data_IF_887365034251
#
_entry.id   IF_887365034251
#
_cell.length_a   1.000
_cell.length_b   1.000
_cell.length_c   1.000
_cell.angle_alpha   90.00
_cell.angle_beta   90.00
_cell.angle_gamma   90.00
#
_symmetry.space_group_name_H-M   'P 1'
#
loop_
_entity.id
_entity.type
_entity.pdbx_description
1 polymer ?
#
# COMPACT_ATOMS: atom_id res chain seq x y z
N UNK A 1 -13.95 -4.09 4.69
CA UNK A 1 -14.56 -3.35 2.81
C UNK A 1 -16.17 -3.53 3.12
N UNK A 2 -16.59 -2.73 2.19
CA UNK A 2 -17.99 -2.44 2.32
C UNK A 2 -18.41 -1.76 0.50
N UNK A 3 -19.21 -1.91 0.00
CA UNK A 3 -19.88 -2.23 -1.13
C UNK A 3 -21.17 -1.72 -1.18
N UNK A 4 -21.95 -1.07 -1.79
CA UNK A 4 -23.18 -0.87 -2.39
C UNK A 4 -23.47 -0.49 -3.39
N UNK A 5 -24.37 -0.93 -4.18
CA UNK A 5 -24.87 -0.55 -5.68
C UNK A 5 -26.26 -0.50 -5.98
N UNK A 6 -26.57 0.49 -6.40
CA UNK A 6 -27.95 0.81 -6.54
C UNK A 6 -28.00 0.84 -8.40
N UNK A 7 -29.46 0.44 -8.96
CA UNK A 7 -29.52 0.72 -10.62
C UNK A 7 -30.91 1.43 -10.53
N UNK A 8 -30.83 2.67 -10.71
CA UNK A 8 -32.07 3.76 -11.18
C UNK A 8 -32.37 3.21 -12.55
N UNK A 9 -32.21 2.63 -13.35
CA UNK A 9 -32.52 2.47 -15.05
C UNK A 9 -31.73 1.20 -15.49
N UNK A 10 -32.17 0.77 -16.22
CA UNK A 10 -31.31 -0.15 -17.25
C UNK A 10 -30.08 0.49 -18.26
N UNK A 11 -29.64 1.77 -17.67
CA UNK A 11 -28.75 2.97 -18.13
C UNK A 11 -27.79 3.66 -16.96
N UNK A 12 -28.56 3.24 -15.88
CA UNK A 12 -28.11 4.80 -14.69
C UNK A 12 -27.86 3.71 -13.67
N UNK A 13 -26.61 3.22 -13.15
CA UNK A 13 -26.77 3.33 -11.64
C UNK A 13 -25.76 4.38 -10.73
N UNK A 14 -25.85 3.71 -9.54
CA UNK A 14 -24.64 4.49 -8.58
C UNK A 14 -24.20 3.02 -7.85
N UNK A 15 -22.72 3.42 -7.19
CA UNK A 15 -21.88 2.80 -6.15
C UNK A 15 -21.76 3.37 -4.86
N UNK A 16 -21.42 3.16 -4.23
CA UNK A 16 -20.80 3.43 -2.75
C UNK A 16 -19.86 2.11 -2.19
N UNK A 17 -18.71 2.95 -2.44
CA UNK A 17 -17.56 1.54 -1.39
C UNK A 17 -16.65 2.37 -0.56
N UNK A 18 -16.50 1.45 0.70
CA UNK A 18 -15.27 1.98 1.72
C UNK A 18 -14.30 1.14 1.69
N UNK A 19 -13.23 1.23 1.40
CA UNK A 19 -11.71 0.52 0.93
C UNK A 19 -10.47 0.94 1.90
N UNK A 20 -9.57 0.26 1.90
CA UNK A 20 -8.00 0.35 1.97
C UNK A 20 -7.30 0.22 0.88
N UNK A 21 -7.16 1.08 0.05
CA UNK A 21 -6.18 1.20 -1.19
C UNK A 21 -4.86 0.75 -0.87
N UNK A 22 -4.33 1.59 0.22
CA UNK A 22 -2.84 1.40 0.30
C UNK A 22 -2.60 0.78 1.95
N UNK A 23 -1.68 0.00 2.20
CA UNK A 23 -1.76 0.30 4.02
C UNK A 23 0.33 -0.66 3.48
N UNK A 24 1.35 -0.53 5.27
CA UNK A 24 2.06 -0.67 4.97
C UNK A 24 2.03 -0.62 6.73
N UNK A 25 2.36 -2.46 7.16
CA UNK A 25 2.99 -2.84 8.31
C UNK A 25 4.47 -3.13 8.67
N UNK A 26 5.40 -2.36 9.75
CA UNK A 26 6.33 -3.21 9.69
C UNK A 26 6.80 -3.34 11.15
N UNK A 27 7.14 -4.02 11.64
CA UNK A 27 7.60 -3.69 13.46
C UNK A 27 8.81 -4.90 13.19
N UNK A 28 9.66 -4.30 13.64
CA UNK A 28 11.23 -4.63 13.64
C UNK A 28 11.45 -4.73 15.40
N UNK A 29 11.10 -4.44 16.02
CA UNK A 29 11.20 -4.30 17.32
C UNK A 29 12.25 -3.12 17.80
N UNK A 30 12.46 -2.92 19.09
CA UNK A 30 13.12 -1.83 19.28
C UNK A 30 15.18 -2.15 19.66
N UNK A 31 15.53 -3.76 19.30
CA UNK A 31 16.89 -3.83 19.75
C UNK A 31 17.62 -4.48 18.56
N UNK A 32 16.95 -4.63 17.14
CA UNK A 32 17.54 -5.23 16.21
C UNK A 32 18.86 -4.26 15.57
N UNK A 33 19.35 -4.86 14.75
CA UNK A 33 20.38 -4.12 14.14
C UNK A 33 20.24 -3.29 12.99
N UNK A 34 19.03 -2.50 12.63
CA UNK A 34 19.06 -1.51 11.57
C UNK A 34 17.78 -0.74 12.42
N UNK A 35 18.01 -0.51 13.53
CA UNK A 35 16.65 0.05 15.04
C UNK A 35 17.11 1.60 14.36
N UNK A 36 18.66 2.33 13.95
CA UNK A 36 18.29 3.32 13.29
C UNK A 36 18.17 4.20 12.22
N UNK A 37 17.31 2.99 11.73
CA UNK A 37 16.39 3.01 9.74
C UNK A 37 15.04 2.98 10.48
N UNK A 38 14.45 1.86 10.75
CA UNK A 38 12.98 1.98 11.64
C UNK A 38 13.10 0.66 12.57
N UNK A 39 12.29 1.05 13.60
CA UNK A 39 11.89 -0.26 14.26
C UNK A 39 10.52 -0.06 14.23
N UNK A 40 9.69 0.67 13.65
CA UNK A 40 8.13 0.85 13.46
C UNK A 40 7.89 1.64 12.55
N UNK A 41 7.05 1.01 11.72
CA UNK A 41 6.20 1.42 10.35
C UNK A 41 5.50 0.90 9.86
N UNK A 42 4.10 2.06 9.75
CA UNK A 42 2.65 1.70 9.77
C UNK A 42 2.09 2.95 8.87
N UNK A 43 1.10 2.55 8.48
CA UNK A 43 0.36 3.74 7.31
C UNK A 43 -1.04 2.64 7.17
N UNK A 44 -1.87 3.42 7.19
CA UNK A 44 -3.70 2.83 7.39
C UNK A 44 -4.25 3.51 6.34
N UNK A 45 -5.29 3.01 5.53
CA UNK A 45 -5.58 4.35 4.41
C UNK A 45 -6.91 3.69 4.45
N UNK A 46 -8.23 4.97 4.41
CA UNK A 46 -9.98 4.33 4.07
C UNK A 46 -9.82 4.99 3.00
N UNK A 47 -10.88 5.02 2.32
CA UNK A 47 -10.98 5.58 1.00
C UNK A 47 -12.54 5.35 1.35
N UNK A 48 -13.35 6.30 0.88
CA UNK A 48 -14.74 6.67 0.68
C UNK A 48 -14.67 6.97 -0.95
N UNK A 49 -15.64 5.98 -1.47
CA UNK A 49 -15.43 5.55 -3.05
C UNK A 49 -17.23 6.48 -3.80
N UNK A 50 -18.12 7.19 -3.66
CA UNK A 50 -18.92 7.52 -4.51
C UNK A 50 -18.84 7.41 -6.01
N UNK A 51 -19.28 6.37 -6.61
CA UNK A 51 -19.25 6.67 -8.24
C UNK A 51 -20.61 6.19 -8.61
N UNK A 52 -20.92 6.85 -9.94
CA UNK A 52 -21.87 6.73 -11.20
C UNK A 52 -21.16 6.38 -12.84
N UNK A 53 -22.31 4.95 -13.12
CA UNK A 53 -22.14 4.67 -14.15
C UNK A 53 -23.36 4.33 -15.18
N UNK A 54 -22.93 4.63 -16.12
CA UNK A 54 -23.37 4.86 -17.53
C UNK A 54 -23.76 4.03 -18.31
N UNK A 55 -24.58 3.28 -18.51
CA UNK A 55 -24.10 2.27 -20.12
C UNK A 55 -24.67 2.97 -21.33
N UNK A 56 -23.97 3.27 -21.89
CA UNK A 56 -23.73 3.94 -23.21
C UNK A 56 -24.46 3.32 -23.99
N UNK A 57 -24.23 2.29 -24.24
CA UNK A 57 -24.70 1.28 -25.48
C UNK A 57 -24.84 0.10 -25.01
N UNK A 58 -25.67 -1.25 -25.72
CA UNK A 58 -25.83 -2.39 -24.92
C UNK A 58 -24.42 -3.19 -24.51
N UNK A 59 -23.20 -2.79 -25.08
CA UNK A 59 -21.92 -3.31 -24.67
C UNK A 59 -21.01 -2.97 -24.19
N UNK A 60 -21.28 -1.23 -23.71
CA UNK A 60 -20.30 -0.39 -23.63
C UNK A 60 -20.87 0.49 -22.31
N UNK A 61 -20.73 0.65 -20.96
CA UNK A 61 -20.41 0.89 -20.16
C UNK A 61 -19.05 2.12 -19.73
N UNK A 62 -19.89 2.68 -18.82
CA UNK A 62 -18.76 4.27 -18.62
C UNK A 62 -18.91 4.91 -17.23
N UNK A 63 -17.73 4.73 -16.54
CA UNK A 63 -18.25 4.85 -15.15
C UNK A 63 -17.12 6.21 -14.31
N UNK A 64 -17.90 7.00 -13.40
CA UNK A 64 -17.06 8.43 -12.85
C UNK A 64 -16.78 8.04 -11.45
N UNK A 65 -15.94 7.85 -10.46
CA UNK A 65 -16.31 8.90 -8.84
C UNK A 65 -15.21 9.27 -8.60
N UNK A 66 -15.40 9.59 -7.24
CA UNK A 66 -14.54 10.43 -6.61
C UNK A 66 -13.75 9.49 -4.90
N UNK A 67 -12.67 9.75 -5.19
CA UNK A 67 -11.77 9.10 -3.92
C UNK A 67 -11.58 9.93 -3.03
N UNK A 68 -12.59 9.82 -1.94
CA UNK A 68 -11.87 10.89 -0.32
C UNK A 68 -10.71 10.26 0.53
N UNK A 69 -10.02 10.08 0.83
CA UNK A 69 -9.20 9.14 1.20
C UNK A 69 -8.82 9.84 2.77
N UNK A 70 -8.64 9.22 3.63
CA UNK A 70 -8.24 9.37 5.00
C UNK A 70 -6.56 8.64 5.12
N UNK A 71 -5.69 8.93 5.83
CA UNK A 71 -4.30 8.58 6.18
C UNK A 71 -4.14 8.50 7.32
N UNK A 72 -3.55 7.68 7.96
CA UNK A 72 -2.87 7.89 9.50
C UNK A 72 -2.03 7.16 9.15
N UNK A 73 -0.58 7.85 10.02
CA UNK A 73 0.87 6.68 9.60
C UNK A 73 1.71 7.16 11.16
N UNK A 74 2.31 6.26 11.71
CA UNK A 74 3.43 6.40 12.06
C UNK A 74 4.34 5.62 11.98
N UNK A 75 5.87 6.42 12.16
CA UNK A 75 7.43 6.01 11.91
C UNK A 75 8.05 5.95 12.76
N UNK A 76 8.61 5.16 13.53
CA UNK A 76 9.46 4.50 14.45
C UNK A 76 10.68 4.41 14.51
N UNK A 77 11.87 5.16 14.89
CA UNK A 77 13.15 4.59 14.90
C UNK A 77 13.76 4.86 16.15
N UNK A 78 15.20 4.70 16.03
CA UNK A 78 15.96 4.93 17.61
C UNK A 78 16.90 5.95 16.67
N UNK A 79 17.21 6.73 17.88
CA UNK A 79 18.39 7.46 17.81
C UNK A 79 19.98 7.11 18.54
N UNK A 80 21.10 6.90 17.73
CA UNK A 80 22.31 6.63 18.09
C UNK A 80 23.40 7.73 19.33
N UNK A 81 22.87 8.34 20.56
CA UNK A 81 23.12 9.33 21.09
C UNK A 81 24.40 9.26 21.34
N UNK A 82 25.45 7.98 21.21
CA UNK A 82 27.30 7.88 21.19
C UNK A 82 27.63 8.70 19.68
N UNK A 83 26.55 8.38 18.37
CA UNK A 83 26.91 8.96 17.70
C UNK A 83 26.64 10.42 17.49
N UNK A 84 25.64 10.59 18.26
CA UNK A 84 25.21 12.41 17.74
C UNK A 84 26.17 13.02 19.08
N UNK A 85 26.66 12.34 20.13
CA UNK A 85 27.49 13.03 21.20
C UNK A 85 29.12 13.34 20.50
N UNK A 86 29.56 12.30 19.66
CA UNK A 86 30.78 12.60 19.04
C UNK A 86 30.72 13.55 17.93
N UNK A 87 29.37 13.53 16.47
CA UNK A 87 29.00 14.61 15.93
C UNK A 87 28.97 15.83 16.47
N UNK A 88 28.49 15.92 17.65
CA UNK A 88 28.57 17.82 18.60
C UNK A 88 30.29 18.03 19.40
N UNK A 89 30.75 16.96 19.43
CA UNK A 89 32.38 17.54 19.84
C UNK A 89 32.58 17.14 21.10
N UNK A 90 31.12 15.96 22.06
CA UNK A 90 30.92 15.59 23.20
C UNK A 90 30.37 16.69 23.89
N UNK A 91 29.32 17.27 24.02
CA UNK A 91 27.97 18.02 24.75
C UNK A 91 27.14 17.11 25.13
N UNK A 92 27.14 15.93 25.33
CA UNK A 92 26.00 15.10 25.78
C UNK A 92 26.67 14.52 27.37
N UNK A 93 28.05 14.69 27.21
CA UNK A 93 28.78 14.47 28.65
C UNK A 93 29.96 13.57 27.81
N UNK A 94 30.81 12.93 28.84
CA UNK A 94 31.13 11.46 29.19
C UNK A 94 30.41 9.76 29.20
N UNK A 95 30.72 8.76 28.41
CA UNK A 95 30.24 7.62 28.67
C UNK A 95 29.41 7.17 27.67
N UNK A 96 28.95 5.64 28.13
CA UNK A 96 27.75 4.96 27.10
C UNK A 96 26.53 5.96 27.90
N UNK A 97 25.58 6.74 26.19
CA UNK A 97 24.52 6.63 26.12
C UNK A 97 23.48 6.02 25.55
N UNK A 98 22.17 6.08 26.15
CA UNK A 98 21.57 5.16 25.69
C UNK A 98 21.01 5.35 24.16
N UNK A 99 20.28 4.77 23.54
CA UNK A 99 19.52 5.31 22.16
C UNK A 99 18.31 5.70 22.70
N UNK A 100 17.64 6.43 21.76
CA UNK A 100 16.60 7.35 21.92
C UNK A 100 15.36 7.02 21.18
N UNK A 101 14.42 6.44 21.30
CA UNK A 101 13.48 6.41 20.49
C UNK A 101 13.25 7.70 19.99
N UNK A 102 12.42 8.08 18.76
CA UNK A 102 11.77 8.92 17.85
C UNK A 102 11.23 8.26 17.52
N UNK A 103 9.78 9.25 17.33
CA UNK A 103 8.69 8.78 16.77
C UNK A 103 8.14 9.59 15.78
N UNK A 104 7.60 9.84 14.87
CA UNK A 104 6.63 10.74 14.02
C UNK A 104 4.59 10.08 14.02
N UNK A 105 3.89 10.50 14.70
CA UNK A 105 2.55 10.10 14.59
C UNK A 105 1.56 10.90 13.79
N UNK A 106 0.98 10.89 12.63
CA UNK A 106 0.31 11.55 11.90
C UNK A 106 -0.74 11.46 10.99
N UNK A 107 -2.00 12.39 10.99
CA UNK A 107 -2.60 11.98 9.85
C UNK A 107 -3.41 12.60 8.70
N UNK A 108 -3.54 12.48 7.92
CA UNK A 108 -4.51 14.04 6.82
C UNK A 108 -5.19 13.16 5.50
N UNK A 109 -6.08 13.96 5.42
CA UNK A 109 -7.19 13.19 4.06
C UNK A 109 -6.69 14.08 2.70
N UNK A 110 -7.00 13.67 1.50
CA UNK A 110 -7.01 13.74 0.33
C UNK A 110 -8.17 13.26 -0.97
N UNK A 111 -8.00 14.17 -1.81
CA UNK A 111 -9.16 13.63 -2.51
C UNK A 111 -8.56 13.62 -4.06
N UNK A 112 -8.91 12.31 -4.77
CA UNK A 112 -8.74 12.24 -5.89
C UNK A 112 -10.42 11.94 -6.93
N UNK A 113 -9.46 11.14 -8.02
CA UNK A 113 -11.31 10.43 -8.63
C UNK A 113 -11.06 9.40 -9.33
N UNK A 114 -11.92 8.59 -10.14
CA UNK A 114 -11.73 7.30 -10.66
C UNK A 114 -12.73 7.09 -11.99
N UNK A 115 -12.17 6.95 -12.52
CA UNK A 115 -13.16 6.62 -14.24
C UNK A 115 -12.81 4.73 -14.56
N UNK A 116 -13.56 4.89 -15.12
CA UNK A 116 -13.91 3.38 -15.94
C UNK A 116 -14.78 3.23 -16.92
N UNK A 117 -14.40 1.90 -18.08
CA UNK A 117 -14.79 1.85 -19.04
C UNK A 117 -14.58 -0.11 -18.89
N UNK A 118 -16.13 -0.28 -19.04
CA UNK A 118 -16.30 -1.62 -19.45
C UNK A 118 -16.80 -2.00 -20.98
N UNK A 119 -16.41 -2.85 -21.81
CA UNK A 119 -16.76 -3.07 -23.22
C UNK A 119 -16.73 -4.24 -23.43
N UNK A 120 -18.30 -5.34 -23.57
CA UNK A 120 -18.89 -6.43 -23.86
C UNK A 120 -18.93 -6.69 -25.30
N UNK A 121 -18.19 -6.95 -26.34
CA UNK A 121 -17.76 -6.73 -27.79
C UNK A 121 -18.80 -8.46 -27.74
N UNK A 122 -19.52 -8.98 -27.10
CA UNK A 122 -19.73 -11.08 -27.04
C UNK A 122 -20.52 -10.67 -25.85
N UNK A 123 -21.07 -12.07 -25.85
CA UNK A 123 -21.43 -12.46 -24.61
C UNK A 123 -20.39 -12.69 -24.06
N UNK A 124 -19.54 -13.23 -24.16
CA UNK A 124 -18.51 -14.24 -23.49
C UNK A 124 -17.18 -13.33 -23.24
N UNK A 125 -17.13 -12.11 -24.00
CA UNK A 125 -15.87 -11.42 -23.61
C UNK A 125 -16.52 -10.35 -23.21
N UNK A 126 -15.25 -10.12 -22.01
CA UNK A 126 -15.38 -8.82 -21.25
C UNK A 126 -14.27 -8.03 -21.38
N UNK A 127 -14.30 -6.64 -21.90
CA UNK A 127 -12.55 -5.95 -21.83
C UNK A 127 -13.12 -4.89 -20.65
N UNK A 128 -12.38 -4.57 -19.61
CA UNK A 128 -11.95 -3.64 -18.76
C UNK A 128 -11.12 -2.40 -18.44
N UNK A 129 -11.37 -1.41 -18.94
CA UNK A 129 -9.97 -0.37 -17.82
C UNK A 129 -10.26 0.71 -17.00
N UNK A 130 -9.36 0.65 -16.12
CA UNK A 130 -10.15 1.74 -15.17
C UNK A 130 -8.65 2.61 -14.72
N UNK A 131 -9.03 3.95 -14.38
CA UNK A 131 -7.53 4.73 -13.87
C UNK A 131 -8.74 5.31 -12.79
N UNK A 132 -7.32 5.39 -11.70
CA UNK A 132 -7.52 6.37 -10.06
C UNK A 132 -6.19 7.21 -10.29
N UNK A 133 -6.85 8.47 -10.47
CA UNK A 133 -5.64 9.38 -10.30
C UNK A 133 -4.75 9.84 -9.12
N UNK A 134 -3.74 9.72 -9.15
CA UNK A 134 -2.72 10.46 -7.61
C UNK A 134 -3.57 11.20 -6.79
N UNK A 135 -3.38 10.75 -5.59
CA UNK A 135 -3.90 11.61 -3.77
C UNK A 135 -3.01 12.59 -3.49
N UNK A 136 -2.65 13.61 -3.55
CA UNK A 136 -2.29 14.17 -2.21
C UNK A 136 -2.29 14.16 -1.10
N UNK A 137 -2.15 13.90 -0.26
CA UNK A 137 -2.36 13.99 1.51
C UNK A 137 -1.31 14.72 2.36
N UNK A 138 -1.81 15.67 2.66
CA UNK A 138 -1.03 16.58 3.56
C UNK A 138 -1.18 16.28 5.53
N UNK A 139 0.00 15.89 5.71
CA UNK A 139 0.23 15.06 6.99
C UNK A 139 0.43 15.83 7.82
N UNK A 140 -0.53 16.09 9.15
CA UNK A 140 -0.17 17.02 10.34
C UNK A 140 0.09 15.62 11.50
N UNK A 141 0.85 15.73 12.26
CA UNK A 141 1.32 15.13 13.30
C UNK A 141 2.36 16.23 14.38
N UNK A 142 3.09 14.83 15.23
CA UNK A 142 3.77 15.35 16.18
C UNK A 142 5.44 14.31 16.16
N UNK A 143 6.38 15.09 16.37
CA UNK A 143 7.53 13.95 16.56
C UNK A 143 7.50 14.54 18.32
N UNK A 144 8.24 12.96 18.47
CA UNK A 144 8.13 12.83 20.07
C UNK A 144 9.68 12.24 20.28
N UNK A 145 9.94 12.25 21.07
CA UNK A 145 11.17 11.38 21.84
C UNK A 145 10.91 10.85 23.38
N UNK A 146 11.51 9.58 23.14
CA UNK A 146 11.06 9.11 24.76
C UNK A 146 12.13 9.49 25.66
N UNK A 147 13.33 10.19 25.25
CA UNK A 147 13.99 10.92 26.18
C UNK A 147 14.14 12.25 25.13
N UNK A 148 13.82 13.77 25.90
CA UNK A 148 13.89 14.62 25.23
C UNK A 148 15.45 15.18 25.44
N UNK A 149 16.55 15.51 24.62
CA UNK A 149 17.57 16.03 24.73
C UNK A 149 17.45 17.94 24.88
N UNK A 150 17.44 18.30 25.41
CA UNK A 150 17.39 20.19 25.49
C UNK A 150 18.41 20.77 24.71
N UNK A 151 17.64 21.46 23.26
CA UNK A 151 18.66 21.85 22.17
C UNK A 151 18.51 21.16 21.49
N UNK A 152 18.55 19.63 21.05
CA UNK A 152 19.08 18.85 20.46
C UNK A 152 17.36 17.82 19.66
N UNK A 153 17.13 17.25 20.97
CA UNK A 153 15.78 16.40 20.50
C UNK A 153 14.86 16.97 21.74
N UNK A 154 13.76 17.52 20.96
CA UNK A 154 12.56 18.11 21.46
C UNK A 154 11.50 17.97 20.60
N UNK A 155 10.49 17.32 21.39
CA UNK A 155 8.86 16.91 20.84
C UNK A 155 8.41 18.50 20.02
N UNK A 156 7.90 18.06 19.19
CA UNK A 156 7.44 19.31 17.75
C UNK A 156 6.19 18.75 17.32
N UNK A 157 5.70 19.72 16.61
CA UNK A 157 4.54 19.28 15.75
C UNK A 157 5.48 19.23 14.43
N UNK A 158 4.79 18.32 13.48
CA UNK A 158 5.45 18.21 12.08
C UNK A 158 4.29 18.45 10.92
N UNK A 159 4.63 18.49 9.84
CA UNK A 159 4.37 18.20 8.31
C UNK A 159 4.47 17.09 7.62
N UNK A 160 4.05 16.19 6.90
CA UNK A 160 4.91 15.76 6.11
C UNK A 160 3.61 15.57 4.30
N UNK A 161 4.01 15.71 3.34
CA UNK A 161 3.57 15.60 2.38
C UNK A 161 3.34 13.93 1.70
N UNK A 162 2.58 14.00 1.25
CA UNK A 162 2.70 12.08 0.48
C UNK A 162 1.66 12.41 -0.46
N UNK A 163 2.07 11.91 -1.78
CA UNK A 163 1.61 11.62 -3.03
C UNK A 163 1.53 10.57 -3.21
N UNK A 164 0.04 9.32 -3.01
CA UNK A 164 -0.32 8.12 -3.44
C UNK A 164 -0.18 8.36 -5.01
N UNK A 165 0.12 7.13 -5.67
CA UNK A 165 -0.06 6.87 -7.12
C UNK A 165 -1.15 6.99 -7.32
N UNK A 166 -0.51 7.16 -9.08
CA UNK A 166 -1.69 6.92 -10.09
C UNK A 166 -1.87 5.90 -10.54
N UNK A 167 -3.16 5.13 -10.58
CA UNK A 167 -2.98 3.55 -11.08
C UNK A 167 -3.60 3.60 -12.20
N UNK A 168 -3.42 2.60 -13.17
CA UNK A 168 -4.52 1.88 -14.46
C UNK A 168 -4.56 0.41 -14.18
N UNK A 169 -5.63 0.12 -14.65
CA UNK A 169 -5.89 -1.55 -14.60
C UNK A 169 -6.61 -1.40 -15.72
N UNK A 170 -5.53 -2.69 -16.50
CA UNK A 170 -6.71 -3.20 -17.59
C UNK A 170 -6.91 -4.76 -17.64
N UNK A 171 -8.04 -5.25 -18.17
CA UNK A 171 -8.49 -6.60 -17.91
C UNK A 171 -9.20 -7.28 -18.47
N UNK A 172 -9.13 -8.48 -18.95
CA UNK A 172 -10.24 -9.04 -19.98
C UNK A 172 -10.64 -10.46 -19.49
N UNK A 173 -11.89 -10.66 -19.35
CA UNK A 173 -12.53 -12.29 -19.15
C UNK A 173 -12.92 -12.81 -20.37
N UNK A 174 -12.97 -13.89 -20.22
CA UNK A 174 -13.70 -14.72 -21.06
C UNK A 174 -14.17 -15.82 -20.70
N UNK A 175 -15.82 -16.10 -20.81
CA UNK A 175 -16.81 -17.08 -20.32
C UNK A 175 -16.77 -18.44 -22.05
N UNK A 176 -16.51 -18.51 -23.00
CA UNK A 176 -16.75 -19.26 -23.70
C UNK A 176 -16.22 -20.52 -23.58
N UNK A 177 -15.58 -20.72 -22.37
CA UNK A 177 -15.51 -22.48 -22.09
C UNK A 177 -16.62 -22.83 -21.08
N UNK A 178 -17.89 -22.54 -20.92
CA UNK A 178 -18.54 -23.29 -19.98
C UNK A 178 -18.79 -24.59 -19.23
N UNK A 179 -17.95 -24.69 -18.16
CA UNK A 179 -18.18 -23.63 -17.29
C UNK A 179 -17.49 -23.21 -16.52
N UNK A 180 -16.14 -22.82 -17.35
CA UNK A 180 -14.75 -22.56 -16.61
C UNK A 180 -14.78 -21.00 -17.66
N UNK A 181 -14.61 -19.78 -16.50
CA UNK A 181 -14.53 -18.18 -16.92
C UNK A 181 -12.80 -18.21 -17.08
N UNK A 182 -12.04 -17.71 -17.80
CA UNK A 182 -11.06 -17.07 -17.57
C UNK A 182 -10.70 -15.44 -17.47
N UNK A 183 -9.73 -15.02 -16.83
CA UNK A 183 -9.63 -14.07 -16.75
C UNK A 183 -7.55 -13.63 -16.50
N UNK A 184 -7.62 -12.15 -17.38
CA UNK A 184 -5.91 -11.75 -17.20
C UNK A 184 -6.23 -10.33 -17.17
N UNK A 185 -5.14 -9.51 -16.52
CA UNK A 185 -5.15 -8.02 -16.42
C UNK A 185 -3.60 -7.80 -15.84
N UNK A 186 -3.99 -6.57 -15.86
CA UNK A 186 -2.37 -5.81 -15.85
C UNK A 186 -2.66 -4.83 -15.23
N UNK A 187 -2.07 -4.31 -14.17
CA UNK A 187 -2.16 -3.00 -13.03
C UNK A 187 -0.72 -2.37 -13.37
N UNK A 188 -0.74 -1.20 -13.86
CA UNK A 188 0.80 0.39 -13.88
C UNK A 188 -0.30 1.03 -12.67
N UNK A 189 1.27 1.19 -11.91
CA UNK A 189 1.33 2.12 -10.87
C UNK A 189 2.28 3.04 -11.17
N UNK A 190 2.44 4.32 -10.52
CA UNK A 190 3.57 5.37 -10.74
C UNK A 190 3.67 5.78 -9.46
N UNK A 191 4.57 5.18 -8.81
CA UNK A 191 5.53 4.84 -7.61
C UNK A 191 6.37 5.90 -7.57
N UNK A 192 6.92 6.88 -9.18
CA UNK A 192 7.36 7.69 -9.52
C UNK A 192 7.33 9.17 -9.16
N UNK A 193 6.23 9.30 -8.44
CA UNK A 193 5.36 10.00 -7.44
C UNK A 193 6.03 10.33 -6.13
N UNK A 194 6.68 8.77 -5.85
CA UNK A 194 7.41 9.28 -4.46
C UNK A 194 8.80 8.96 -4.29
N UNK A 195 9.01 10.33 -4.83
CA UNK A 195 10.33 10.40 -4.64
C UNK A 195 11.37 11.16 -3.10
N UNK A 196 10.85 11.30 -2.41
CA UNK A 196 11.77 11.76 -1.00
C UNK A 196 10.09 11.77 -0.21
N UNK A 197 10.35 11.32 0.90
CA UNK A 197 9.55 11.87 1.78
C UNK A 197 10.15 12.79 3.36
N UNK A 198 10.07 13.59 3.66
CA UNK A 198 10.71 14.67 4.25
C UNK A 198 8.99 15.41 5.43
N UNK A 199 9.46 14.74 6.68
CA UNK A 199 8.83 15.33 7.91
C UNK A 199 9.20 17.18 8.21
N UNK A 200 8.66 17.94 8.25
CA UNK A 200 9.38 19.19 8.79
C UNK A 200 8.83 19.81 9.81
N UNK A 201 9.21 20.12 10.95
CA UNK A 201 8.65 20.54 12.22
C UNK A 201 8.52 21.87 12.79
N UNK A 202 7.89 22.15 13.35
CA UNK A 202 7.71 23.58 13.67
C UNK A 202 8.59 24.46 14.12
N UNK A 203 9.51 23.66 15.23
CA UNK A 203 10.83 23.76 15.33
C UNK A 203 11.98 24.45 14.77
N UNK A 204 11.83 23.81 13.75
CA UNK A 204 12.42 24.07 12.16
C UNK A 204 13.66 23.36 11.92
N UNK A 205 13.77 22.30 12.67
CA UNK A 205 14.30 21.13 12.12
C UNK A 205 13.35 20.25 10.94
N UNK A 206 14.01 19.42 10.17
CA UNK A 206 13.46 18.30 9.21
C UNK A 206 14.01 17.18 9.28
N UNK A 207 13.09 15.70 8.82
CA UNK A 207 13.76 14.43 8.37
C UNK A 207 13.38 14.40 6.76
N UNK A 208 14.57 13.99 6.18
CA UNK A 208 14.24 13.67 4.69
C UNK A 208 14.82 12.11 4.50
N UNK A 209 13.99 11.76 3.70
CA UNK A 209 14.17 10.25 3.31
C UNK A 209 14.10 10.24 1.82
N UNK A 210 15.73 9.82 0.64
CA UNK A 210 15.21 9.79 -0.38
C UNK A 210 14.52 8.88 -0.84
N UNK A 211 13.34 8.33 -1.48
CA UNK A 211 13.12 7.54 -1.88
C UNK A 211 13.13 6.74 -3.22
N UNK A 212 13.03 7.74 -4.11
CA UNK A 212 13.12 7.79 -5.64
C UNK A 212 12.31 6.43 -6.39
N UNK A 213 11.41 6.31 -5.89
CA UNK A 213 10.40 4.80 -6.58
C UNK A 213 10.05 5.13 -8.07
N UNK A 214 9.77 3.73 -8.45
CA UNK A 214 9.82 3.53 -9.98
C UNK A 214 8.27 3.19 -9.80
N UNK A 215 7.79 3.77 -11.36
CA UNK A 215 6.48 2.99 -12.07
C UNK A 215 6.95 1.37 -11.86
N UNK A 216 5.89 0.76 -11.63
CA UNK A 216 5.62 -0.72 -11.64
C UNK A 216 4.16 -0.83 -12.47
N UNK A 217 4.33 -2.37 -12.87
CA UNK A 217 3.78 -3.31 -13.41
C UNK A 217 3.16 -4.77 -12.52
N UNK A 218 1.89 -4.67 -12.39
CA UNK A 218 1.38 -6.28 -11.91
C UNK A 218 0.71 -7.26 -12.94
N UNK A 219 1.16 -7.67 -13.09
CA UNK A 219 0.27 -9.18 -14.19
C UNK A 219 -0.63 -9.91 -13.22
N UNK A 220 -1.68 -10.34 -13.70
CA UNK A 220 -2.37 -11.24 -12.85
C UNK A 220 -3.30 -12.24 -14.19
N UNK A 221 -3.66 -13.56 -13.08
CA UNK A 221 -3.82 -14.61 -14.08
C UNK A 221 -5.56 -15.24 -13.35
N UNK A 222 -6.24 -15.42 -13.68
CA UNK A 222 -7.68 -16.37 -12.83
C UNK A 222 -8.44 -17.16 -13.39
N UNK A 223 -9.08 -17.98 -12.79
CA UNK A 223 -9.95 -19.26 -13.33
C UNK A 223 -10.96 -18.84 -11.97
N UNK A 224 -12.80 -19.16 -12.68
CA UNK A 224 -13.55 -19.71 -11.80
C UNK A 224 -14.07 -20.81 -12.85
N UNK A 225 -14.40 -21.69 -12.07
CA UNK A 225 -14.94 -23.47 -12.49
C UNK A 225 -15.88 -23.40 -11.63
N UNK A 226 -17.22 -23.38 -12.48
CA UNK A 226 -18.98 -23.51 -11.64
C UNK A 226 -18.94 -25.07 -12.02
N UNK A 227 -18.57 -25.70 -10.67
CA UNK A 227 -19.46 -27.15 -10.24
C UNK A 227 -20.50 -27.41 -10.37
N UNK A 228 -21.60 -26.56 -9.90
CA UNK A 228 -23.00 -26.47 -9.81
C UNK A 228 -23.10 -25.07 -9.76
N UNK A 229 -24.51 -25.02 -9.67
CA UNK A 229 -25.53 -23.95 -9.63
C UNK A 229 -25.27 -22.96 -8.68
N UNK A 230 -24.68 -23.89 -7.44
CA UNK A 230 -24.47 -23.35 -5.98
C UNK A 230 -22.79 -22.88 -5.55
N UNK A 231 -21.97 -23.56 -6.05
CA UNK A 231 -20.65 -23.65 -5.93
C UNK A 231 -19.67 -23.44 -7.31
N UNK A 232 -18.90 -22.52 -7.02
CA UNK A 232 -17.85 -22.37 -8.20
C UNK A 232 -16.72 -21.88 -7.22
N UNK A 233 -15.61 -22.94 -8.32
CA UNK A 233 -14.19 -22.33 -7.44
C UNK A 233 -12.89 -21.61 -8.02
N UNK A 234 -12.73 -21.11 -7.29
CA UNK A 234 -11.46 -20.13 -8.14
C UNK A 234 -10.01 -20.24 -7.78
N UNK A 235 -9.09 -19.82 -8.66
CA UNK A 235 -7.94 -20.11 -8.75
C UNK A 235 -7.11 -19.16 -9.21
N UNK A 236 -6.24 -18.35 -9.31
CA UNK A 236 -5.23 -16.76 -9.43
C UNK A 236 -3.83 -16.85 -8.98
N UNK A 237 -3.03 -16.14 -9.44
CA UNK A 237 -1.81 -15.80 -9.63
C UNK A 237 -1.81 -14.00 -9.96
N UNK A 238 -0.75 -13.99 -9.17
CA UNK A 238 -0.56 -12.44 -9.36
C UNK A 238 1.10 -12.29 -9.32
N UNK A 239 2.07 -11.54 -9.88
CA UNK A 239 2.81 -11.03 -9.74
C UNK A 239 3.09 -9.66 -9.76
N UNK A 240 3.68 -8.98 -9.12
CA UNK A 240 4.10 -7.52 -9.10
C UNK A 240 5.55 -7.37 -8.70
N UNK A 241 6.04 -5.97 -10.01
CA UNK A 241 7.38 -5.52 -9.74
C UNK A 241 7.30 -4.84 -8.64
N UNK A 242 8.46 -4.36 -7.56
CA UNK A 242 9.08 -3.65 -7.02
C UNK A 242 9.25 -2.14 -7.24
N UNK A 243 8.44 -1.48 -7.06
CA UNK A 243 9.00 -0.12 -6.69
C UNK A 243 10.25 0.68 -6.45
N UNK A 244 11.28 0.13 -5.33
CA UNK A 244 12.20 0.42 -4.96
C UNK A 244 13.43 0.04 -5.35
N UNK A 245 14.48 1.34 -5.89
CA UNK A 245 15.69 0.89 -6.09
C UNK A 245 16.44 0.38 -5.06
N UNK A 246 17.60 -0.09 -5.52
CA UNK A 246 18.64 -0.90 -4.56
C UNK A 246 19.10 0.08 -3.64
N UNK A 247 19.53 1.27 -4.32
CA UNK A 247 20.35 2.67 -3.94
C UNK A 247 19.21 3.20 -2.61
N UNK A 248 18.13 3.02 -2.36
CA UNK A 248 17.05 3.56 -1.85
C UNK A 248 16.58 2.87 -0.99
N UNK A 249 16.73 1.10 -0.68
CA UNK A 249 15.94 0.12 -0.35
C UNK A 249 16.49 0.25 1.12
N UNK A 250 15.22 0.50 1.63
CA UNK A 250 15.66 0.05 3.56
C UNK A 250 14.47 -0.82 4.44
N UNK A 251 14.44 -0.67 5.50
CA UNK A 251 13.91 -1.75 5.87
C UNK A 251 12.56 -0.77 6.55
N UNK A 252 12.42 0.44 6.54
CA UNK A 252 11.13 0.67 6.94
C UNK A 252 9.64 0.34 5.82
N UNK A 253 10.37 0.23 4.31
CA UNK A 253 9.02 -0.59 3.54
C UNK A 253 10.12 -1.75 2.91
N UNK A 254 10.47 -2.69 3.59
CA UNK A 254 11.29 -4.47 2.60
C UNK A 254 10.57 -4.76 1.55
N UNK A 255 10.49 -3.85 0.70
CA UNK A 255 9.37 -4.65 -0.22
C UNK A 255 10.08 -5.29 -1.26
N UNK A 256 9.97 -6.13 -2.23
CA UNK A 256 10.45 -7.06 -3.30
C UNK A 256 9.72 -7.58 -4.59
N UNK A 257 10.14 -8.04 -5.47
CA UNK A 257 8.97 -8.40 -6.48
C UNK A 257 8.40 -9.76 -5.66
N UNK A 258 6.59 -9.32 -6.12
CA UNK A 258 6.09 -10.21 -5.55
C UNK A 258 5.20 -11.39 -6.02
N UNK A 259 5.20 -12.66 -5.74
CA UNK A 259 4.20 -13.71 -6.37
C UNK A 259 3.01 -14.03 -5.02
N UNK A 260 1.86 -13.86 -5.68
CA UNK A 260 0.81 -14.40 -4.76
C UNK A 260 -0.15 -15.25 -5.68
N UNK A 261 -0.38 -16.04 -4.97
CA UNK A 261 -1.05 -17.49 -4.94
C UNK A 261 -2.53 -17.46 -4.40
N UNK A 262 -3.63 -17.60 -4.87
CA UNK A 262 -4.92 -17.32 -3.91
C UNK A 262 -5.91 -18.82 -5.00
N UNK A 263 -6.11 -19.14 -4.12
CA UNK A 263 -7.46 -20.16 -4.23
C UNK A 263 -8.83 -19.52 -3.41
N UNK A 264 -10.07 -19.97 -3.97
CA UNK A 264 -11.28 -20.21 -2.92
C UNK A 264 -12.63 -20.60 -3.56
N UNK A 265 -13.95 -20.24 -2.77
CA UNK A 265 -14.80 -20.66 -3.08
C UNK A 265 -16.06 -19.18 -3.46
N UNK A 266 -17.00 -19.89 -3.71
CA UNK A 266 -18.15 -18.72 -4.27
C UNK A 266 -19.49 -20.02 -3.85
N UNK A 267 -20.19 -19.78 -2.84
CA UNK A 267 -21.22 -20.33 -2.75
C UNK A 267 -22.49 -19.13 -3.51
N UNK A 268 -23.21 -19.41 -4.15
CA UNK A 268 -24.56 -18.93 -4.69
C UNK A 268 -25.88 -19.58 -4.39
N UNK A 269 -26.46 -18.37 -3.49
CA UNK A 269 -27.57 -18.96 -2.74
C UNK A 269 -28.66 -18.21 -3.40
N UNK A 270 -28.43 -17.58 -4.81
CA UNK A 270 -29.49 -16.25 -5.09
C UNK A 270 -29.24 -15.24 -4.68
N UNK A 271 -29.85 -15.16 -3.51
CA UNK A 271 -30.32 -13.82 -3.00
C UNK A 271 -28.96 -12.98 -2.21
N UNK A 272 -28.36 -14.58 -1.72
CA UNK A 272 -27.03 -14.09 -0.69
C UNK A 272 -25.59 -15.04 -1.75
N UNK A 273 -25.05 -14.21 -1.25
CA UNK A 273 -23.45 -14.80 -2.37
C UNK A 273 -22.51 -14.39 -1.04
N UNK A 274 -21.65 -16.13 -0.57
CA UNK A 274 -20.73 -16.38 -0.06
C UNK A 274 -19.43 -16.61 -0.10
N UNK A 275 -18.32 -15.76 0.13
CA UNK A 275 -16.65 -16.25 -0.41
C UNK A 275 -15.76 -16.36 0.22
N UNK A 276 -14.96 -17.49 0.02
CA UNK A 276 -14.27 -17.94 1.40
C UNK A 276 -13.01 -18.10 0.02
N UNK A 277 -11.81 -17.13 0.56
CA UNK A 277 -10.60 -17.34 -0.23
C UNK A 277 -9.57 -17.34 0.88
N UNK A 278 -7.93 -17.84 0.12
CA UNK A 278 -6.79 -17.68 1.05
C UNK A 278 -5.40 -17.14 -0.43
N UNK A 279 -4.66 -16.73 0.03
CA UNK A 279 -3.75 -16.18 -0.95
C UNK A 279 -2.74 -16.26 0.34
N UNK A 280 -1.30 -16.71 -0.42
CA UNK A 280 0.12 -17.17 0.10
C UNK A 280 0.66 -15.94 -0.70
N UNK A 281 1.15 -15.02 -0.10
CA UNK A 281 2.05 -13.86 -1.02
C UNK A 281 3.74 -14.00 -0.59
N UNK A 282 4.40 -14.05 -1.50
CA UNK A 282 5.86 -14.30 -1.40
C UNK A 282 6.64 -13.11 -2.30
N UNK A 283 7.48 -12.77 -1.65
CA UNK A 283 8.39 -12.06 -1.45
C UNK A 283 9.71 -12.86 -2.00
N UNK A 284 10.25 -12.07 -2.74
CA UNK A 284 11.54 -12.80 -3.46
C UNK A 284 12.83 -12.08 -2.20
N UNK A 285 13.53 -12.86 -2.12
CA UNK A 285 14.68 -12.41 -1.39
C UNK A 285 15.23 -11.38 -1.41
N UNK A 286 15.49 -9.79 -1.26
CA UNK A 286 16.27 -9.19 -1.15
C UNK A 286 17.24 -8.86 -0.55
N UNK A 287 18.59 -8.68 -1.05
CA UNK A 287 19.92 -7.95 -0.62
C UNK A 287 20.09 -6.22 -0.47
N UNK A 288 20.40 -5.91 0.95
CA UNK A 288 20.49 -4.52 1.14
C UNK A 288 21.75 -4.38 1.44
N UNK A 289 22.78 -3.41 0.46
CA UNK A 289 24.02 -3.58 0.27
C UNK A 289 24.53 -2.00 0.37
N UNK A 290 23.20 -0.92 0.46
CA UNK A 290 23.82 0.31 0.42
C UNK A 290 24.26 0.93 1.61
N UNK A 291 24.73 2.15 2.19
CA UNK A 291 24.99 2.98 3.19
C UNK A 291 24.07 3.78 3.60
N UNK A 292 22.69 3.42 3.25
CA UNK A 292 21.57 4.03 4.23
C UNK A 292 21.67 3.65 5.61
N UNK A 293 21.32 4.16 6.94
CA UNK A 293 20.92 3.81 7.85
C UNK A 293 22.20 4.30 9.32
N UNK A 294 23.30 4.91 9.20
CA UNK A 294 23.79 5.03 10.35
C UNK A 294 24.78 6.41 9.84
N UNK A 295 23.85 7.56 10.42
CA UNK A 295 23.94 9.16 9.89
C UNK A 295 25.81 9.34 10.45
N UNK A 296 26.14 8.57 11.06
CA UNK A 296 27.11 9.00 12.42
C UNK A 296 28.36 8.05 11.77
N UNK A 297 28.19 7.06 10.66
CA UNK A 297 29.20 6.31 10.22
C UNK A 297 30.18 5.50 11.53
N UNK A 298 29.46 4.95 12.65
CA UNK A 298 30.19 4.41 13.69
C UNK A 298 30.74 2.36 12.82
N UNK A 299 31.50 2.59 12.32
CA UNK A 299 31.53 1.09 12.31
C UNK A 299 30.66 0.38 11.99
N UNK A 300 30.04 0.44 10.48
CA UNK A 300 29.50 -0.38 9.65
C UNK A 300 28.18 -1.36 10.25
N UNK A 301 27.90 -0.74 11.82
CA UNK A 301 27.21 -1.14 12.71
C UNK A 301 25.72 -0.29 12.18
N UNK A 302 24.57 -0.79 11.83
CA UNK A 302 22.81 0.55 11.62
C UNK A 302 22.63 0.43 10.53
N UNK A 303 23.82 0.32 9.52
CA UNK A 303 23.47 -0.03 7.92
C UNK A 303 22.29 -1.45 8.03
N UNK A 304 21.87 -2.03 8.57
CA UNK A 304 21.05 -3.24 8.16
C UNK A 304 21.54 -4.34 7.01
N UNK A 305 22.50 -4.30 6.32
CA UNK A 305 23.09 -4.87 5.10
C UNK A 305 22.49 -6.41 5.72
N UNK A 306 21.86 -7.40 4.76
CA UNK A 306 21.54 -8.48 5.18
C UNK A 306 20.35 -8.66 3.88
N UNK A 307 20.47 -9.82 3.88
CA UNK A 307 19.44 -10.06 2.88
C UNK A 307 17.81 -10.64 3.47
N UNK A 308 16.30 -9.61 3.07
CA UNK A 308 15.54 -9.85 3.45
C UNK A 308 14.36 -10.73 3.12
N UNK A 309 13.81 -11.51 3.65
CA UNK A 309 12.87 -12.27 3.01
C UNK A 309 11.31 -11.79 3.92
N UNK A 310 10.49 -12.38 3.53
CA UNK A 310 8.94 -11.86 3.57
C UNK A 310 7.70 -12.84 3.14
N UNK A 311 6.69 -13.55 3.74
CA UNK A 311 5.78 -14.24 3.41
C UNK A 311 4.63 -14.05 4.29
N UNK A 312 3.27 -13.75 3.30
CA UNK A 312 2.17 -13.38 3.77
C UNK A 312 1.12 -14.53 3.49
N UNK A 313 0.10 -15.03 4.64
CA UNK A 313 -0.91 -15.55 4.61
C UNK A 313 -1.91 -14.76 4.80
N UNK A 314 -2.95 -14.90 3.88
CA UNK A 314 -4.06 -13.76 3.91
C UNK A 314 -5.31 -14.71 3.78
N UNK A 315 -6.44 -15.17 4.48
CA UNK A 315 -7.42 -15.38 4.90
C UNK A 315 -9.02 -14.04 4.44
N UNK A 316 -9.57 -14.54 3.62
CA UNK A 316 -11.05 -13.73 3.40
C UNK A 316 -12.04 -14.40 3.44
N UNK A 317 -13.46 -13.37 4.01
CA UNK A 317 -14.61 -14.08 3.95
C UNK A 317 -15.56 -13.05 3.98
N UNK A 318 -16.31 -13.24 2.22
CA UNK A 318 -17.29 -12.19 2.04
C UNK A 318 -18.60 -12.35 1.69
N UNK A 319 -19.41 -11.81 1.96
CA UNK A 319 -20.91 -11.59 1.92
C UNK A 319 -21.40 -10.58 1.23
N UNK A 320 -22.30 -10.93 -0.07
CA UNK A 320 -23.21 -9.91 -0.61
C UNK A 320 -24.65 -10.61 -0.77
N UNK A 321 -25.21 -9.17 -0.81
CA UNK A 321 -26.75 -9.54 -0.52
C UNK A 321 -27.38 -8.83 -1.73
N UNK A 322 -28.46 -9.31 -2.94
CA UNK A 322 -29.23 -8.82 -3.36
C UNK A 322 -30.61 -8.56 -2.89
N UNK A 323 -30.99 -7.16 -2.92
CA UNK A 323 -32.03 -6.46 -2.27
C UNK A 323 -33.64 -6.41 -3.19
#
# INVERSE_FOLDING_TARGET
LLFVTHSFSDRLSAGFGVFSPFGLGTDWGDTWEGRYLATNSEMITVAVNPVASLRVTRNLAVAAGIDILYLDTTLEKKINLNGLNAATGGMLGSGPLPDVGQKFSGDGTGIGFNLGVLYDPTPYLSIGVSYRSEIKVGIKGNGSFDHQVPGLLMNSPGRADLTLPQQVFAGIAYSGFDPLTLEAGVRWEDWSSFSNLTVRFDNGTSSSSQKNWKSTFAYNIGASYRLNRTVSLLAGYLYSDNPIPDSTFEPSIPDADTHIFCAGTLLDFGRYRVSFSYAYQMLDARDKTNELGDPFGQNGTGTANGTYRSDVHMVSAGLAVKF
#
